data_IF_679301782001
#
_entry.id   IF_679301782001
#
_cell.length_a   1.000
_cell.length_b   1.000
_cell.length_c   1.000
_cell.angle_alpha   90.00
_cell.angle_beta   90.00
_cell.angle_gamma   90.00
#
_symmetry.space_group_name_H-M   'P 1'
#
loop_
_entity.id
_entity.type
_entity.pdbx_description
1 polymer ?
#
# COMPACT_ATOMS: atom_id res chain seq x y z
N UNK A 1 37.36 12.89 47.07
CA UNK A 1 38.26 11.50 47.48
C UNK A 1 37.41 10.59 47.15
N UNK A 2 38.12 9.88 45.82
CA UNK A 2 38.02 8.47 45.82
C UNK A 2 38.65 7.74 44.32
N UNK A 3 39.76 7.66 43.90
CA UNK A 3 40.60 7.53 43.08
C UNK A 3 40.83 6.27 42.66
N UNK A 4 40.91 5.45 41.27
CA UNK A 4 41.38 4.55 40.96
C UNK A 4 41.09 3.32 40.21
N UNK A 5 41.53 3.13 38.93
CA UNK A 5 42.70 3.13 38.03
C UNK A 5 42.67 2.60 36.58
N UNK A 6 43.49 2.99 35.63
CA UNK A 6 43.53 3.15 34.23
C UNK A 6 44.83 1.89 33.99
N UNK A 7 44.58 0.56 33.69
CA UNK A 7 45.51 -0.19 32.84
C UNK A 7 45.89 0.54 31.68
N UNK A 8 46.50 0.66 30.85
CA UNK A 8 47.26 0.46 29.59
C UNK A 8 47.95 -0.60 29.65
N UNK A 9 48.62 -1.15 28.51
CA UNK A 9 49.65 -2.32 28.04
C UNK A 9 49.15 -2.54 26.76
N UNK A 10 50.27 -2.13 25.93
CA UNK A 10 50.40 -2.31 24.37
C UNK A 10 51.03 -3.24 24.40
N UNK A 11 51.07 -3.79 23.14
CA UNK A 11 52.81 -4.34 22.49
C UNK A 11 51.67 -5.38 21.04
N UNK A 12 51.26 -4.70 19.80
CA UNK A 12 52.59 -4.34 18.40
C UNK A 12 53.00 -6.09 17.75
N UNK A 13 52.81 -5.54 16.65
CA UNK A 13 53.20 -6.08 15.26
C UNK A 13 52.49 -7.34 14.69
N UNK A 14 52.74 -7.19 13.19
CA UNK A 14 52.30 -8.04 12.64
C UNK A 14 51.47 -7.64 11.07
N UNK A 15 52.58 -7.06 10.23
CA UNK A 15 52.35 -7.48 8.66
C UNK A 15 52.37 -8.98 7.86
N UNK A 16 51.34 -8.87 7.07
CA UNK A 16 51.79 -9.54 5.99
C UNK A 16 50.52 -9.88 5.29
N UNK A 17 50.58 -9.19 3.80
CA UNK A 17 49.67 -9.40 2.78
C UNK A 17 49.88 -10.87 2.50
N UNK A 18 48.58 -11.61 1.78
CA UNK A 18 48.54 -12.83 0.68
C UNK A 18 47.05 -12.90 0.67
N UNK A 19 46.61 -12.30 -1.19
CA UNK A 19 46.03 -12.95 -2.07
C UNK A 19 45.86 -14.03 -2.07
N UNK A 20 44.82 -14.92 -2.24
CA UNK A 20 44.92 -16.65 -2.94
C UNK A 20 44.44 -15.80 -4.77
N UNK A 21 45.37 -16.15 -5.46
CA UNK A 21 45.16 -16.41 -6.29
C UNK A 21 44.10 -17.70 -7.04
N UNK A 22 43.32 -17.66 -8.27
CA UNK A 22 42.61 -19.01 -9.10
C UNK A 22 43.62 -19.85 -9.74
N UNK A 23 43.36 -20.69 -9.63
CA UNK A 23 43.97 -22.12 -10.11
C UNK A 23 42.74 -23.11 -10.92
N UNK A 24 43.40 -22.26 -12.46
CA UNK A 24 42.57 -23.50 -13.53
C UNK A 24 43.40 -24.74 -13.48
N UNK A 25 42.44 -25.96 -13.31
CA UNK A 25 43.28 -27.29 -13.40
C UNK A 25 41.77 -27.90 -14.75
N UNK A 26 42.71 -28.43 -15.90
CA UNK A 26 42.19 -28.78 -16.96
C UNK A 26 41.98 -30.40 -16.97
N UNK A 27 41.44 -30.65 -17.60
CA UNK A 27 40.57 -32.31 -17.32
C UNK A 27 41.27 -33.78 -17.24
N UNK A 28 40.29 -34.65 -16.54
CA UNK A 28 40.89 -36.15 -16.36
C UNK A 28 39.89 -37.04 -17.16
N UNK A 29 40.33 -37.79 -18.29
CA UNK A 29 39.37 -38.66 -18.48
C UNK A 29 39.28 -39.59 -17.82
N UNK A 30 38.21 -40.44 -17.99
CA UNK A 30 37.94 -42.20 -17.50
C UNK A 30 37.08 -42.25 -18.13
N UNK A 31 37.23 -43.28 -18.58
CA UNK A 31 36.86 -44.45 -19.53
C UNK A 31 35.74 -45.38 -19.13
N UNK A 32 34.67 -45.80 -19.49
CA UNK A 32 34.38 -46.77 -18.87
C UNK A 32 33.47 -47.74 -19.99
N UNK A 33 33.57 -49.03 -20.51
CA UNK A 33 32.89 -49.55 -21.27
C UNK A 33 31.60 -49.74 -21.25
N UNK A 34 30.76 -49.65 -22.03
CA UNK A 34 29.53 -50.81 -22.13
C UNK A 34 29.25 -52.03 -22.57
N UNK A 35 28.66 -53.17 -21.97
CA UNK A 35 28.28 -54.60 -22.92
C UNK A 35 27.45 -54.38 -24.05
N UNK A 36 27.35 -54.74 -25.50
CA UNK A 36 26.00 -54.72 -25.97
C UNK A 36 24.74 -55.61 -26.27
N UNK A 37 23.99 -55.10 -26.99
CA UNK A 37 23.16 -56.05 -27.15
C UNK A 37 22.38 -55.67 -29.17
N UNK A 38 22.92 -56.65 -29.53
CA UNK A 38 22.42 -56.44 -31.12
C UNK A 38 21.30 -56.20 -32.05
N UNK A 39 20.93 -56.35 -33.05
CA UNK A 39 19.72 -55.23 -33.91
C UNK A 39 18.76 -56.30 -34.21
N UNK A 40 17.75 -55.83 -34.42
CA UNK A 40 16.44 -56.72 -34.47
C UNK A 40 15.35 -55.59 -35.84
N UNK A 41 15.44 -56.69 -37.22
CA UNK A 41 15.14 -55.97 -38.15
C UNK A 41 13.58 -55.39 -37.99
N UNK A 42 13.50 -54.62 -38.91
CA UNK A 42 12.02 -53.75 -39.17
C UNK A 42 11.06 -54.34 -40.53
N UNK A 43 10.02 -54.10 -40.00
CA UNK A 43 8.45 -54.36 -41.60
C UNK A 43 7.55 -53.75 -41.21
N UNK A 44 6.53 -53.01 -42.57
CA UNK A 44 6.49 -51.70 -42.25
C UNK A 44 4.88 -51.05 -42.38
N UNK A 45 5.50 -49.82 -42.51
CA UNK A 45 3.91 -48.39 -42.31
C UNK A 45 2.89 -48.74 -42.52
N UNK A 46 2.01 -48.18 -42.29
CA UNK A 46 0.76 -47.77 -42.76
C UNK A 46 0.89 -46.07 -43.05
N UNK A 47 0.75 -45.76 -44.30
CA UNK A 47 0.44 -44.21 -44.43
C UNK A 47 -0.14 -43.22 -43.69
N UNK A 48 0.22 -42.58 -43.12
CA UNK A 48 -0.14 -40.72 -42.34
C UNK A 48 -0.26 -40.24 -43.55
N UNK A 49 -1.40 -39.62 -43.75
CA UNK A 49 -2.03 -38.35 -44.53
C UNK A 49 -1.27 -37.09 -43.56
N UNK A 50 -0.74 -36.18 -44.06
CA UNK A 50 0.15 -35.13 -43.81
C UNK A 50 -1.37 -34.30 -44.37
N UNK A 51 -1.66 -33.92 -42.92
CA UNK A 51 -2.62 -32.79 -42.60
C UNK A 51 -1.67 -31.91 -42.02
N UNK A 52 -1.77 -30.30 -41.84
CA UNK A 52 -1.26 -29.33 -41.51
C UNK A 52 -1.88 -29.02 -39.88
N UNK A 53 -0.53 -28.90 -39.49
CA UNK A 53 -1.49 -28.60 -37.79
C UNK A 53 -1.87 -27.09 -37.77
N UNK A 54 -3.25 -26.87 -38.01
CA UNK A 54 -4.18 -25.50 -37.45
C UNK A 54 -4.32 -25.24 -36.13
N UNK A 55 -3.24 -24.51 -35.72
CA UNK A 55 -3.39 -24.91 -34.17
C UNK A 55 -4.38 -23.12 -33.89
N UNK A 56 -5.47 -24.00 -33.89
CA UNK A 56 -6.95 -22.69 -33.32
C UNK A 56 -6.35 -22.59 -31.81
N UNK A 57 -6.03 -20.88 -32.02
CA UNK A 57 -5.70 -20.02 -30.52
C UNK A 57 -7.03 -20.23 -29.77
N UNK A 58 -6.95 -20.97 -28.22
CA UNK A 58 -8.37 -20.42 -27.59
C UNK A 58 -8.43 -19.25 -27.63
N UNK A 59 -9.62 -18.94 -27.47
CA UNK A 59 -9.65 -17.19 -26.95
C UNK A 59 -9.48 -17.03 -25.89
N UNK A 60 -8.55 -15.43 -25.70
CA UNK A 60 -8.50 -15.34 -24.01
C UNK A 60 -10.24 -15.27 -23.21
N UNK A 61 -10.27 -16.31 -21.99
CA UNK A 61 -11.55 -16.30 -21.03
C UNK A 61 -11.77 -14.87 -20.88
N UNK A 62 -12.48 -14.18 -21.61
CA UNK A 62 -12.94 -12.73 -20.86
C UNK A 62 -13.20 -12.52 -19.11
N UNK A 63 -12.52 -11.02 -18.98
CA UNK A 63 -12.45 -11.33 -17.51
C UNK A 63 -13.47 -11.30 -16.70
N UNK A 64 -13.46 -12.06 -16.02
CA UNK A 64 -15.41 -12.38 -15.25
C UNK A 64 -15.97 -11.40 -14.67
N UNK A 65 -16.97 -11.83 -15.23
CA UNK A 65 -18.16 -10.78 -15.68
C UNK A 65 -18.18 -9.76 -13.95
N UNK A 66 -18.11 -8.85 -14.47
CA UNK A 66 -18.29 -7.23 -13.68
C UNK A 66 -19.30 -7.56 -13.03
N UNK A 67 -19.71 -8.21 -11.65
CA UNK A 67 -20.98 -8.16 -10.74
C UNK A 67 -21.75 -6.52 -11.15
N UNK A 68 -22.77 -6.91 -11.96
CA UNK A 68 -23.92 -5.62 -12.21
C UNK A 68 -23.84 -4.70 -11.35
N UNK A 69 -24.03 -4.88 -9.75
CA UNK A 69 -23.85 -3.98 -8.69
C UNK A 69 -23.43 -3.95 -7.41
N UNK A 70 -21.60 -4.06 -7.82
CA UNK A 70 -20.88 -3.64 -6.91
C UNK A 70 -20.19 -2.45 -7.10
N UNK A 71 -20.63 -1.41 -5.98
CA UNK A 71 -20.34 0.11 -5.46
C UNK A 71 -19.10 0.58 -5.92
N UNK A 72 -18.94 1.38 -7.23
CA UNK A 72 -17.43 2.02 -7.92
C UNK A 72 -17.57 3.03 -7.24
N UNK A 73 -16.32 3.82 -7.58
CA UNK A 73 -16.08 4.87 -6.83
C UNK A 73 -14.98 5.83 -8.70
N UNK A 74 -15.32 6.79 -8.77
CA UNK A 74 -14.21 7.15 -9.82
C UNK A 74 -13.42 8.06 -9.04
N UNK A 75 -11.87 8.09 -9.09
CA UNK A 75 -10.61 8.95 -8.40
C UNK A 75 -9.96 9.34 -9.42
N UNK A 76 -9.78 10.47 -8.99
CA UNK A 76 -8.34 10.83 -9.92
C UNK A 76 -7.20 11.67 -9.15
N UNK A 77 -6.24 11.17 -9.13
CA UNK A 77 -4.78 11.57 -8.61
C UNK A 77 -3.95 12.15 -9.39
N UNK A 78 -4.19 13.22 -9.05
CA UNK A 78 -3.47 14.35 -9.96
C UNK A 78 -1.87 14.31 -9.20
N UNK A 79 -0.86 14.28 -10.25
CA UNK A 79 0.75 14.84 -9.74
C UNK A 79 0.60 15.88 -9.06
N UNK A 80 0.06 17.17 -9.02
CA UNK A 80 0.27 18.19 -7.94
C UNK A 80 -0.16 17.96 -7.08
N UNK A 81 -0.29 16.56 -6.68
CA UNK A 81 -1.06 15.94 -5.33
C UNK A 81 0.23 14.88 -4.84
N UNK A 82 0.12 14.18 -5.62
CA UNK A 82 0.96 12.72 -5.57
C UNK A 82 2.09 12.71 -5.84
N UNK A 83 3.16 13.31 -6.33
CA UNK A 83 4.25 13.54 -7.26
C UNK A 83 5.06 14.45 -5.96
N UNK A 84 6.20 14.55 -5.76
CA UNK A 84 7.04 15.48 -4.99
C UNK A 84 7.14 16.85 -5.21
N UNK A 85 6.57 17.54 -4.72
CA UNK A 85 6.33 19.10 -4.42
C UNK A 85 7.72 19.83 -5.72
N UNK A 86 7.43 20.06 -6.66
CA UNK A 86 6.19 20.81 -6.68
C UNK A 86 5.00 20.58 -7.49
N UNK A 87 5.21 19.11 -8.01
CA UNK A 87 4.05 18.10 -9.04
C UNK A 87 4.56 18.09 -10.06
N UNK A 88 5.41 19.03 -10.59
CA UNK A 88 5.87 18.80 -11.85
C UNK A 88 7.48 18.14 -11.84
N UNK A 89 7.62 17.10 -12.81
CA UNK A 89 8.80 16.00 -12.93
C UNK A 89 9.37 16.36 -14.10
N UNK A 90 10.69 16.55 -13.71
CA UNK A 90 11.78 16.82 -15.34
C UNK A 90 12.63 15.75 -15.09
N UNK A 91 12.59 15.39 -15.91
CA UNK A 91 13.14 14.13 -16.27
C UNK A 91 14.40 14.53 -16.92
N UNK A 92 15.97 14.38 -16.72
CA UNK A 92 17.28 14.66 -17.44
C UNK A 92 18.24 13.29 -17.72
N UNK A 93 19.25 13.30 -18.34
CA UNK A 93 20.36 12.17 -19.02
C UNK A 93 21.14 11.74 -17.91
N UNK A 94 20.89 12.86 -16.93
CA UNK A 94 21.69 12.80 -15.71
C UNK A 94 20.91 11.86 -14.55
N UNK A 95 19.42 12.05 -14.58
CA UNK A 95 18.28 11.66 -13.84
C UNK A 95 17.01 10.99 -14.29
N UNK A 96 17.16 9.99 -15.36
CA UNK A 96 16.76 9.68 -15.95
C UNK A 96 14.79 9.20 -15.48
N UNK A 97 15.04 8.87 -14.23
CA UNK A 97 14.23 8.65 -13.19
C UNK A 97 13.22 9.35 -12.40
N UNK A 98 12.06 9.18 -12.49
CA UNK A 98 11.18 10.07 -11.13
C UNK A 98 10.04 9.00 -11.10
N UNK A 99 9.17 8.66 -9.88
CA UNK A 99 8.39 7.76 -9.51
C UNK A 99 7.17 8.76 -8.72
N UNK A 100 5.67 8.12 -8.70
CA UNK A 100 4.86 8.55 -8.27
C UNK A 100 4.15 7.62 -7.39
N UNK A 101 3.70 7.97 -5.93
CA UNK A 101 3.21 6.73 -5.29
C UNK A 101 1.94 6.67 -4.61
N UNK A 102 0.86 6.10 -4.83
CA UNK A 102 -0.07 6.08 -4.52
C UNK A 102 -0.59 4.31 -3.51
N UNK A 103 -1.78 4.67 -2.36
CA UNK A 103 -1.71 3.63 -1.60
C UNK A 103 -3.30 3.14 -2.35
N UNK A 104 -3.13 1.59 -1.69
CA UNK A 104 -4.86 1.10 -2.29
C UNK A 104 -5.45 0.80 -0.70
N UNK A 105 -6.39 1.22 -0.46
CA UNK A 105 -7.19 0.46 0.96
C UNK A 105 -7.54 -1.25 0.59
N UNK A 106 -7.65 -2.08 1.75
CA UNK A 106 -7.96 -3.43 1.96
C UNK A 106 -9.19 -3.64 1.62
N UNK A 107 -9.94 -2.55 1.59
CA UNK A 107 -11.69 -3.12 1.27
C UNK A 107 -11.81 -2.75 -0.27
N UNK A 108 -10.82 -2.58 -0.82
CA UNK A 108 -11.22 -2.05 -2.57
C UNK A 108 -10.30 -2.65 -3.04
N UNK A 109 -10.62 -2.85 -4.85
CA UNK A 109 -10.00 -3.09 -5.67
C UNK A 109 -9.55 -2.15 -6.70
N UNK A 110 -8.68 -1.83 -7.63
CA UNK A 110 -8.82 -1.25 -8.69
C UNK A 110 -9.54 -2.09 -10.02
N UNK A 111 -10.49 -1.87 -10.79
CA UNK A 111 -11.19 -2.21 -11.61
C UNK A 111 -10.85 -1.73 -13.18
N UNK A 112 -10.35 -0.46 -13.25
CA UNK A 112 -9.62 0.08 -13.85
C UNK A 112 -8.68 1.44 -13.78
N UNK A 113 -7.40 1.52 -14.49
CA UNK A 113 -6.83 2.32 -14.17
C UNK A 113 -6.11 2.84 -15.80
N UNK A 114 -5.71 4.23 -15.83
CA UNK A 114 -5.77 4.80 -17.12
C UNK A 114 -4.58 6.12 -16.58
N UNK A 115 -3.49 6.28 -16.85
CA UNK A 115 -2.46 7.13 -16.68
C UNK A 115 -2.66 8.09 -17.99
N UNK A 116 -3.03 9.36 -17.41
CA UNK A 116 -3.16 10.81 -18.53
C UNK A 116 -1.89 11.39 -18.28
N UNK A 117 -0.70 11.71 -19.19
CA UNK A 117 0.32 12.28 -19.23
C UNK A 117 0.68 13.34 -19.93
N UNK A 118 0.49 14.87 -19.35
CA UNK A 118 1.02 16.11 -20.45
C UNK A 118 2.69 15.92 -20.15
N UNK A 119 2.96 16.24 -20.61
CA UNK A 119 4.61 16.63 -21.04
C UNK A 119 4.64 17.39 -22.45
N UNK A 120 6.84 17.64 -22.16
CA UNK A 120 6.96 18.21 -23.35
C UNK A 120 8.28 17.92 -23.59
N UNK A 121 8.72 17.01 -24.52
CA UNK A 121 9.81 16.50 -24.67
C UNK A 121 11.15 18.12 -25.33
N UNK A 122 12.15 17.98 -24.61
CA UNK A 122 13.39 19.28 -25.26
C UNK A 122 13.15 18.83 -27.03
N UNK A 123 13.34 20.00 -27.69
CA UNK A 123 13.22 20.41 -29.28
C UNK A 123 14.84 19.96 -29.42
N UNK A 124 15.35 19.27 -29.07
CA UNK A 124 16.86 18.74 -29.67
C UNK A 124 17.00 17.23 -29.03
N UNK A 125 15.90 16.50 -29.13
CA UNK A 125 15.90 14.85 -29.03
C UNK A 125 15.84 14.75 -30.04
N UNK A 126 16.69 13.34 -30.38
CA UNK A 126 16.19 12.59 -31.61
C UNK A 126 15.05 11.57 -31.61
N UNK A 127 13.80 11.61 -32.63
CA UNK A 127 12.37 10.98 -32.91
C UNK A 127 12.62 9.80 -32.65
N UNK A 128 11.58 8.91 -32.33
CA UNK A 128 12.08 7.33 -32.01
C UNK A 128 12.90 6.92 -31.34
N UNK A 129 14.29 7.43 -31.33
CA UNK A 129 14.88 7.00 -30.63
C UNK A 129 14.71 7.31 -29.12
N UNK A 130 14.35 8.94 -28.45
CA UNK A 130 14.23 8.76 -27.46
C UNK A 130 12.69 8.63 -27.03
N UNK A 131 12.43 8.30 -25.86
CA UNK A 131 11.22 7.65 -25.40
C UNK A 131 11.22 7.66 -24.02
N UNK A 132 9.45 7.84 -23.70
CA UNK A 132 9.45 7.76 -22.57
C UNK A 132 8.86 6.88 -21.40
N UNK A 133 9.36 5.52 -20.69
CA UNK A 133 9.16 4.33 -20.37
C UNK A 133 8.09 4.24 -19.19
N UNK A 134 6.76 3.82 -18.97
CA UNK A 134 6.03 3.90 -17.85
C UNK A 134 6.53 2.40 -17.18
N UNK A 135 6.39 2.39 -15.92
CA UNK A 135 6.94 1.38 -15.24
C UNK A 135 5.68 0.87 -14.01
N UNK A 136 4.81 0.28 -14.00
CA UNK A 136 3.89 -0.03 -12.93
C UNK A 136 4.86 -1.08 -11.95
N UNK A 137 5.04 -0.88 -10.67
CA UNK A 137 5.46 -1.80 -9.69
C UNK A 137 6.96 -2.48 -10.47
N UNK A 138 7.56 -1.82 -11.13
CA UNK A 138 8.83 -2.51 -12.22
C UNK A 138 8.17 -3.26 -13.09
N UNK A 139 6.89 -3.74 -13.40
CA UNK A 139 6.59 -4.05 -14.88
C UNK A 139 6.41 -2.88 -15.69
N UNK A 140 6.64 -3.10 -16.86
CA UNK A 140 6.76 -2.01 -17.75
C UNK A 140 5.60 -1.89 -18.71
N UNK A 141 4.26 -0.98 -18.17
CA UNK A 141 3.19 -0.47 -18.83
C UNK A 141 3.37 -0.28 -20.08
N UNK A 142 4.17 0.68 -20.36
CA UNK A 142 4.06 0.79 -21.76
C UNK A 142 5.29 1.74 -22.30
N UNK A 143 5.50 2.00 -23.23
CA UNK A 143 6.41 3.10 -24.06
C UNK A 143 5.98 3.99 -24.97
N UNK A 144 6.57 5.28 -24.90
CA UNK A 144 6.16 6.44 -25.51
C UNK A 144 7.05 7.24 -26.10
N UNK A 145 7.21 6.29 -27.63
CA UNK A 145 8.18 7.47 -28.73
C UNK A 145 7.96 8.88 -28.57
N UNK A 146 9.04 9.36 -28.96
CA UNK A 146 9.17 11.04 -28.90
C UNK A 146 8.75 11.33 -30.50
N UNK A 147 8.15 11.68 -30.83
CA UNK A 147 7.88 12.34 -32.66
C UNK A 147 8.16 13.52 -32.77
N UNK A 148 8.27 13.73 -34.00
CA UNK A 148 9.16 14.90 -34.78
C UNK A 148 8.19 15.91 -34.59
N UNK A 149 6.68 15.85 -34.05
CA UNK A 149 5.88 16.95 -34.06
C UNK A 149 6.30 17.75 -32.66
N UNK A 150 6.07 16.39 -31.84
CA UNK A 150 6.27 16.84 -30.27
C UNK A 150 7.11 17.79 -29.65
N UNK A 151 8.58 17.58 -30.78
CA UNK A 151 9.38 18.43 -30.29
C UNK A 151 9.43 20.08 -29.52
N UNK A 152 9.46 20.25 -28.40
CA UNK A 152 9.60 21.65 -27.72
C UNK A 152 7.78 21.49 -27.65
N UNK A 153 6.86 21.09 -27.59
CA UNK A 153 5.37 21.27 -27.42
C UNK A 153 4.95 20.67 -26.65
N UNK A 154 4.27 21.01 -26.00
CA UNK A 154 3.41 20.46 -25.14
C UNK A 154 2.49 19.53 -25.59
N UNK A 155 2.06 17.80 -25.03
CA UNK A 155 1.74 16.92 -25.70
C UNK A 155 1.01 16.35 -24.20
N UNK A 156 -0.12 15.63 -25.29
CA UNK A 156 -0.56 14.35 -23.99
C UNK A 156 -0.88 13.38 -24.50
N UNK A 157 -0.78 12.63 -24.10
CA UNK A 157 -0.62 10.91 -23.91
C UNK A 157 -2.01 10.00 -22.79
N UNK A 158 -2.34 9.30 -23.18
CA UNK A 158 -2.96 8.11 -22.33
C UNK A 158 -2.11 6.97 -22.63
N UNK A 159 -2.00 6.30 -20.94
CA UNK A 159 -1.28 4.99 -21.13
C UNK A 159 -2.19 3.88 -20.22
N UNK A 160 -3.08 3.18 -20.97
CA UNK A 160 -3.48 2.35 -20.00
C UNK A 160 -2.68 1.07 -18.74
N UNK A 161 -2.92 1.49 -17.89
CA UNK A 161 -2.24 0.72 -16.80
C UNK A 161 -2.88 -0.44 -15.96
N UNK A 162 -2.32 -1.67 -16.43
CA UNK A 162 -2.98 -3.03 -16.19
C UNK A 162 -3.66 -3.16 -14.71
N UNK A 163 -4.26 -2.82 -14.28
CA UNK A 163 -4.67 -3.66 -12.82
C UNK A 163 -4.81 -4.53 -11.76
N UNK A 164 -3.89 -5.35 -12.63
CA UNK A 164 -3.87 -6.83 -12.26
C UNK A 164 -2.26 -6.91 -11.18
N UNK A 165 -1.88 -5.41 -12.02
CA UNK A 165 -0.17 -4.97 -11.13
C UNK A 165 0.01 -4.43 -9.98
N UNK A 166 -1.85 -3.82 -9.83
CA UNK A 166 -1.56 -2.74 -8.70
C UNK A 166 -1.34 -3.56 -7.36
N UNK A 167 -1.05 -3.21 -6.50
CA UNK A 167 -0.83 -4.01 -5.22
C UNK A 167 -1.53 -2.96 -4.28
N UNK A 168 -1.03 -3.32 -2.38
CA UNK A 168 -1.17 -2.35 -1.33
C UNK A 168 -0.35 -1.11 -1.98
N UNK A 169 0.93 -1.09 -2.09
CA UNK A 169 2.05 -0.25 -2.65
C UNK A 169 2.37 0.35 -3.62
N UNK A 170 1.62 1.29 -4.54
CA UNK A 170 1.97 1.19 -5.60
C UNK A 170 2.98 2.35 -6.50
N UNK A 171 4.10 1.90 -7.26
CA UNK A 171 4.79 3.49 -7.70
C UNK A 171 4.63 2.92 -8.88
N UNK A 172 4.25 4.18 -9.51
CA UNK A 172 4.38 4.14 -10.56
C UNK A 172 5.77 4.81 -11.21
N UNK A 173 6.80 4.79 -11.80
CA UNK A 173 8.20 5.02 -12.46
C UNK A 173 8.36 5.46 -14.01
N UNK A 174 8.23 6.72 -13.84
CA UNK A 174 8.88 7.42 -15.58
C UNK A 174 10.19 7.30 -15.67
N UNK A 175 10.75 6.21 -16.80
CA UNK A 175 11.85 6.68 -17.17
C UNK A 175 12.13 7.11 -18.61
N UNK A 176 13.01 8.16 -18.63
CA UNK A 176 13.26 8.75 -19.96
C UNK A 176 14.68 8.55 -20.10
N UNK A 177 14.55 7.92 -21.73
CA UNK A 177 15.35 7.19 -22.80
C UNK A 177 15.99 8.13 -23.71
N UNK A 178 16.70 9.28 -23.34
CA UNK A 178 17.00 10.43 -24.69
C UNK A 178 18.08 9.97 -24.98
N UNK A 179 17.92 11.12 -26.29
CA UNK A 179 19.02 10.89 -27.89
C UNK A 179 19.19 12.15 -28.13
N UNK A 180 19.97 12.83 -28.93
CA UNK A 180 19.61 14.47 -29.12
C UNK A 180 20.81 14.37 -30.28
N UNK A 181 21.66 13.22 -30.47
CA UNK A 181 22.66 12.67 -31.73
C UNK A 181 22.96 11.16 -31.63
N UNK A 182 23.57 10.93 -32.83
CA UNK A 182 23.72 9.45 -32.96
C UNK A 182 24.92 8.58 -32.50
N UNK A 183 25.91 9.92 -32.68
CA UNK A 183 27.36 9.47 -32.18
C UNK A 183 27.84 10.41 -30.84
N UNK A 184 28.90 9.70 -29.72
CA UNK A 184 29.41 10.46 -29.27
C UNK A 184 28.27 11.35 -27.81
N UNK A 185 27.64 11.08 -27.60
CA UNK A 185 26.65 12.10 -26.71
C UNK A 185 27.16 12.26 -24.92
N UNK A 186 27.04 13.32 -24.55
CA UNK A 186 27.43 13.58 -23.24
C UNK A 186 25.89 13.64 -22.35
N UNK A 187 25.68 12.38 -21.52
CA UNK A 187 24.62 12.58 -20.71
C UNK A 187 24.35 13.33 -19.77
N UNK A 188 24.96 14.11 -19.46
CA UNK A 188 25.06 15.23 -18.64
C UNK A 188 24.64 16.96 -20.12
N UNK A 189 24.18 16.79 -20.92
CA UNK A 189 24.12 17.47 -22.09
C UNK A 189 22.19 18.63 -21.27
N UNK A 190 22.58 19.50 -21.05
CA UNK A 190 21.58 20.50 -20.87
C UNK A 190 20.34 20.11 -22.04
N UNK A 191 20.33 19.64 -23.39
CA UNK A 191 19.64 19.20 -23.97
C UNK A 191 18.89 18.21 -24.31
N UNK A 192 19.29 17.45 -22.62
CA UNK A 192 18.62 16.05 -22.94
C UNK A 192 17.79 16.13 -21.42
N UNK A 193 16.16 16.75 -22.01
CA UNK A 193 15.26 16.83 -21.05
C UNK A 193 14.10 16.37 -21.43
N UNK A 194 13.03 16.21 -20.91
CA UNK A 194 11.56 15.43 -20.66
C UNK A 194 10.93 16.44 -19.65
N UNK A 195 9.87 17.39 -19.79
CA UNK A 195 9.34 17.78 -18.31
C UNK A 195 8.11 17.15 -18.75
N UNK A 196 7.45 16.75 -17.40
CA UNK A 196 6.25 16.03 -17.34
C UNK A 196 5.28 16.88 -16.31
N UNK A 197 4.56 17.63 -16.78
CA UNK A 197 3.32 18.54 -16.30
C UNK A 197 2.96 18.27 -14.81
N UNK A 198 2.92 18.87 -14.56
CA UNK A 198 1.60 18.82 -12.92
C UNK A 198 0.12 18.69 -13.23
N UNK A 199 -0.09 18.63 -14.42
CA UNK A 199 -1.75 18.48 -15.11
C UNK A 199 -1.62 17.15 -15.19
N UNK A 200 -0.82 16.48 -15.43
CA UNK A 200 -0.88 14.59 -15.38
C UNK A 200 -1.20 14.18 -14.15
N UNK A 201 -2.17 12.87 -14.44
CA UNK A 201 -2.74 12.56 -13.36
C UNK A 201 -3.08 11.34 -13.74
N UNK A 202 -4.05 10.08 -12.72
CA UNK A 202 -3.86 9.01 -12.80
C UNK A 202 -5.46 8.78 -12.64
N UNK A 203 -6.23 8.38 -13.62
CA UNK A 203 -7.69 7.82 -13.09
C UNK A 203 -7.99 6.19 -12.77
N UNK A 204 -8.80 6.59 -12.11
CA UNK A 204 -8.69 5.45 -11.31
C UNK A 204 -10.49 5.16 -11.43
N UNK A 205 -10.21 3.69 -11.51
CA UNK A 205 -11.94 3.37 -10.99
C UNK A 205 -11.86 1.86 -9.87
N UNK A 206 -12.50 2.44 -8.71
CA UNK A 206 -12.29 1.35 -7.72
C UNK A 206 -13.90 0.50 -7.64
N UNK A 207 -13.60 -0.21 -7.33
CA UNK A 207 -14.59 -1.47 -7.17
C UNK A 207 -14.64 -1.45 -5.37
N UNK A 208 -15.96 -1.40 -4.46
CA UNK A 208 -15.46 -1.98 -3.26
C UNK A 208 -15.73 -3.16 -2.76
N UNK A 209 -14.66 -3.70 -2.00
CA UNK A 209 -14.96 -5.18 -1.86
C UNK A 209 -15.70 -5.54 -0.49
N UNK A 210 -16.85 -6.41 -0.05
CA UNK A 210 -17.45 -7.11 0.89
C UNK A 210 -16.50 -8.06 1.41
N UNK A 211 -16.25 -7.34 2.49
CA UNK A 211 -15.11 -7.44 3.38
C UNK A 211 -16.60 -8.52 4.60
N UNK A 212 -15.44 -9.39 4.87
CA UNK A 212 -15.95 -10.13 6.38
C UNK A 212 -16.31 -9.95 7.60
N UNK A 213 -17.12 -9.92 8.56
CA UNK A 213 -17.36 -9.55 9.87
C UNK A 213 -15.94 -10.39 10.61
N UNK A 214 -15.08 -9.77 10.70
CA UNK A 214 -13.89 -10.21 11.12
C UNK A 214 -13.04 -9.22 11.88
N UNK A 215 -13.16 -9.07 13.32
CA UNK A 215 -12.00 -8.15 13.85
C UNK A 215 -10.72 -8.40 13.81
N UNK A 216 -10.10 -9.70 13.48
CA UNK A 216 -8.70 -10.33 13.03
C UNK A 216 -8.12 -9.15 12.99
N UNK A 217 -8.54 -8.81 11.43
CA UNK A 217 -8.29 -7.28 10.68
C UNK A 217 -8.24 -5.90 10.96
N UNK A 218 -8.57 -5.62 12.46
CA UNK A 218 -8.44 -4.20 13.03
C UNK A 218 -7.68 -3.77 13.43
N UNK A 219 -7.16 -2.45 12.73
CA UNK A 219 -8.54 -1.86 12.93
C UNK A 219 -8.74 -1.49 11.04
N UNK A 220 -8.63 -2.25 10.46
CA UNK A 220 -9.15 -2.33 8.97
C UNK A 220 -10.54 -2.76 9.02
N UNK A 221 -11.99 -2.33 8.37
CA UNK A 221 -12.11 -1.05 7.90
C UNK A 221 -12.28 0.34 8.02
N UNK A 222 -12.17 0.83 9.57
CA UNK A 222 -12.80 1.67 9.76
C UNK A 222 -11.68 2.88 9.95
N UNK A 223 -9.72 1.98 9.95
CA UNK A 223 -8.51 2.92 9.66
C UNK A 223 -7.65 1.86 8.67
N UNK A 224 -7.13 2.17 7.23
CA UNK A 224 -6.13 1.61 6.82
C UNK A 224 -4.87 2.18 6.90
N UNK A 225 -4.03 1.78 7.16
CA UNK A 225 -2.63 2.31 7.12
C UNK A 225 -2.16 2.52 5.50
N UNK A 226 -2.50 2.12 4.44
CA UNK A 226 -2.37 2.30 2.89
C UNK A 226 -3.18 3.05 2.50
N UNK A 227 -4.13 3.85 3.57
CA UNK A 227 -5.05 5.15 2.71
C UNK A 227 -4.08 6.58 2.97
N UNK A 228 -4.14 6.86 2.25
CA UNK A 228 -3.37 8.16 2.71
C UNK A 228 -3.68 9.62 2.71
N UNK A 229 -5.42 9.39 2.66
CA UNK A 229 -6.46 10.50 2.90
C UNK A 229 -6.44 10.61 4.47
N UNK A 230 -7.17 12.11 4.91
CA UNK A 230 -7.82 12.41 6.13
C UNK A 230 -8.37 11.23 6.22
N UNK A 231 -8.40 11.42 7.77
CA UNK A 231 -9.51 10.03 8.41
C UNK A 231 -10.69 10.55 8.41
N UNK A 232 -11.89 10.32 8.16
CA UNK A 232 -13.57 10.53 7.97
C UNK A 232 -13.79 9.12 8.80
N UNK A 233 -14.14 9.47 10.13
CA UNK A 233 -14.74 8.16 10.47
C UNK A 233 -16.43 8.59 11.65
N UNK A 234 -17.26 8.41 10.68
CA UNK A 234 -18.59 8.80 11.61
C UNK A 234 -19.22 7.93 13.20
N UNK A 235 -19.18 9.34 14.25
CA UNK A 235 -19.65 8.07 15.22
C UNK A 235 -21.17 8.39 15.63
N UNK A 236 -21.77 7.16 16.15
CA UNK A 236 -22.98 7.13 15.90
C UNK A 236 -23.37 7.03 17.62
N UNK A 237 -24.75 7.37 17.86
CA UNK A 237 -25.34 7.62 19.25
C UNK A 237 -26.86 6.94 18.83
N UNK A 238 -27.76 6.70 19.98
CA UNK A 238 -28.94 6.90 20.02
C UNK A 238 -29.65 7.76 19.76
N UNK A 239 -28.97 8.60 20.33
CA UNK A 239 -29.38 10.05 20.29
C UNK A 239 -28.65 11.27 21.55
N UNK A 240 -28.61 12.15 21.41
CA UNK A 240 -27.87 12.91 22.28
C UNK A 240 -26.62 12.26 23.84
N UNK A 241 -25.53 11.99 23.37
CA UNK A 241 -24.68 11.10 24.39
C UNK A 241 -24.25 12.05 25.58
N UNK A 242 -24.55 11.28 27.03
CA UNK A 242 -24.18 10.90 28.10
C UNK A 242 -22.42 11.46 28.39
N UNK A 243 -22.50 12.02 29.20
CA UNK A 243 -20.86 12.73 29.46
C UNK A 243 -20.31 11.21 29.66
N UNK A 244 -20.37 9.79 29.82
CA UNK A 244 -20.05 8.76 30.27
C UNK A 244 -19.42 8.37 28.51
N UNK A 245 -20.56 8.15 27.61
CA UNK A 245 -20.66 8.03 26.26
C UNK A 245 -19.47 9.15 25.28
N UNK A 246 -19.58 10.09 25.80
CA UNK A 246 -18.97 11.55 25.58
C UNK A 246 -17.75 10.94 25.60
N UNK A 247 -17.04 10.59 26.55
CA UNK A 247 -15.87 10.12 27.05
C UNK A 247 -15.29 8.90 26.31
N UNK A 248 -16.29 7.42 26.41
CA UNK A 248 -16.20 6.50 25.34
C UNK A 248 -15.50 7.14 24.20
N UNK A 249 -16.33 8.00 23.51
CA UNK A 249 -16.17 8.29 22.08
C UNK A 249 -14.40 9.30 21.97
N UNK A 250 -14.96 9.87 22.94
CA UNK A 250 -12.82 10.39 23.00
C UNK A 250 -11.89 9.33 23.05
N UNK A 251 -12.12 8.38 23.82
CA UNK A 251 -11.25 7.42 23.81
C UNK A 251 -11.06 7.08 22.48
N UNK A 252 -11.99 6.42 21.86
CA UNK A 252 -11.96 5.64 20.18
C UNK A 252 -11.72 6.92 19.55
N UNK A 253 -11.77 7.97 19.16
CA UNK A 253 -11.19 8.90 18.54
C UNK A 253 -9.74 9.10 18.98
N UNK A 254 -9.50 9.41 19.96
CA UNK A 254 -8.29 9.49 20.69
C UNK A 254 -6.65 8.22 20.00
N UNK A 255 -7.32 7.03 20.20
CA UNK A 255 -6.90 5.97 19.55
C UNK A 255 -6.79 6.40 17.86
N UNK A 256 -7.96 6.39 17.36
CA UNK A 256 -7.74 6.51 15.75
C UNK A 256 -7.19 7.74 15.66
N UNK A 257 -7.49 8.91 15.87
CA UNK A 257 -6.41 10.16 16.07
C UNK A 257 -4.79 9.84 15.90
N UNK A 258 -4.27 9.29 16.76
CA UNK A 258 -2.95 8.69 16.65
C UNK A 258 -2.64 7.79 15.89
N UNK A 259 -3.25 6.74 15.14
CA UNK A 259 -3.21 6.24 13.82
C UNK A 259 -3.08 7.07 12.65
N UNK A 260 -4.28 7.89 12.57
CA UNK A 260 -4.17 8.76 11.57
C UNK A 260 -2.75 9.98 11.16
N UNK A 261 -2.12 10.28 12.64
CA UNK A 261 -0.74 11.10 12.45
C UNK A 261 -0.97 11.95 11.82
N UNK A 262 -0.21 12.70 10.45
CA UNK A 262 0.17 13.77 10.22
C UNK A 262 -1.33 14.06 8.91
N UNK A 263 -1.86 12.76 8.44
CA UNK A 263 -3.02 12.98 7.40
C UNK A 263 -4.27 13.85 7.75
N UNK A 264 -4.01 14.31 9.02
CA UNK A 264 -5.61 14.66 9.41
C UNK A 264 -6.74 13.77 9.85
N UNK A 265 -7.76 14.18 10.75
CA UNK A 265 -8.88 13.10 10.89
C UNK A 265 -10.22 14.19 11.41
N UNK A 266 -11.04 13.49 11.08
CA UNK A 266 -12.46 13.68 11.08
C UNK A 266 -13.44 12.93 11.98
N UNK A 267 -13.91 13.20 12.95
CA UNK A 267 -15.10 11.99 13.73
C UNK A 267 -16.68 12.79 13.76
N UNK A 268 -17.08 12.88 12.02
CA UNK A 268 -18.70 13.81 12.47
C UNK A 268 -19.37 13.03 13.51
N UNK A 269 -20.80 13.48 14.06
CA UNK A 269 -21.34 12.98 15.03
C UNK A 269 -22.60 13.03 14.47
N UNK A 270 -23.51 11.36 14.53
CA UNK A 270 -24.43 11.16 14.26
C UNK A 270 -25.48 10.63 15.26
N UNK A 271 -26.94 11.14 14.99
CA UNK A 271 -27.82 10.35 15.85
C UNK A 271 -29.03 9.51 15.21
N UNK A 272 -29.27 8.18 15.70
CA UNK A 272 -29.83 7.33 15.34
C UNK A 272 -30.27 7.39 13.67
N UNK A 273 -28.72 7.92 13.02
CA UNK A 273 -28.67 7.53 11.34
C UNK A 273 -27.98 6.99 11.12
N UNK A 274 -27.48 6.04 9.83
CA UNK A 274 -26.87 5.13 9.44
C UNK A 274 -25.98 5.86 7.78
N UNK A 275 -24.26 6.07 8.49
CA UNK A 275 -23.65 7.00 7.02
C UNK A 275 -23.57 6.01 5.97
N UNK A 276 -23.15 6.63 4.68
CA UNK A 276 -22.78 6.52 3.74
C UNK A 276 -21.34 5.47 3.85
N UNK A 277 -20.78 5.18 5.16
CA UNK A 277 -19.25 5.09 4.66
C UNK A 277 -19.05 4.32 6.48
N UNK A 278 -18.21 3.54 6.68
CA UNK A 278 -17.99 2.69 7.76
C UNK A 278 -17.76 3.36 9.11
N UNK A 279 -18.39 3.16 10.28
CA UNK A 279 -18.51 4.23 11.39
C UNK A 279 -18.05 3.33 12.52
N UNK A 280 -18.62 4.08 13.72
CA UNK A 280 -17.97 3.60 14.94
C UNK A 280 -19.63 3.41 15.71
N UNK A 281 -20.19 2.79 16.13
CA UNK A 281 -21.33 2.73 17.07
C UNK A 281 -21.65 2.73 18.21
N UNK A 282 -21.95 3.80 19.19
CA UNK A 282 -21.93 4.08 20.71
C UNK A 282 -23.42 3.11 21.30
N UNK A 283 -23.56 2.03 21.58
CA UNK A 283 -25.21 1.39 22.17
C UNK A 283 -24.68 1.12 23.66
N UNK A 284 -25.94 0.95 24.56
CA UNK A 284 -25.82 -0.09 25.59
C UNK A 284 -27.37 -0.87 25.53
N UNK A 285 -27.83 -1.69 26.38
CA UNK A 285 -28.88 -2.53 26.13
C UNK A 285 -30.32 -1.80 26.38
N UNK A 286 -30.09 -1.13 26.82
CA UNK A 286 -31.40 0.07 27.06
C UNK A 286 -31.55 0.89 25.88
N UNK A 287 -30.21 1.54 26.12
CA UNK A 287 -30.10 3.01 24.88
C UNK A 287 -28.86 2.33 23.19
N UNK A 288 -30.01 2.06 22.56
CA UNK A 288 -29.24 1.85 20.83
C UNK A 288 -30.00 2.68 19.84
N UNK A 289 -29.27 2.88 18.76
CA UNK A 289 -30.22 3.02 17.67
C UNK A 289 -31.05 2.18 17.19
N UNK A 290 -31.79 2.83 16.22
CA UNK A 290 -33.07 2.07 15.97
C UNK A 290 -32.63 0.87 15.08
N UNK A 291 -31.91 0.79 14.14
CA UNK A 291 -31.22 -0.03 13.47
C UNK A 291 -30.71 -1.31 14.07
N UNK A 292 -30.62 -1.45 15.51
CA UNK A 292 -29.84 -2.38 16.72
C UNK A 292 -30.89 -2.15 17.23
N UNK A 293 -32.54 -2.38 17.28
CA UNK A 293 -33.45 -2.40 18.03
C UNK A 293 -33.95 -3.75 18.65
N UNK A 294 -33.44 -4.89 17.20
CA UNK A 294 -33.25 -5.81 17.46
C UNK A 294 -32.50 -6.77 18.06
N UNK A 295 -31.00 -6.10 18.23
CA UNK A 295 -30.10 -6.84 18.13
C UNK A 295 -29.88 -7.71 19.37
N UNK A 296 -29.35 -8.97 19.59
CA UNK A 296 -29.53 -9.42 21.26
C UNK A 296 -28.51 -8.52 21.90
N UNK A 297 -28.89 -8.64 23.03
CA UNK A 297 -28.15 -8.11 24.44
C UNK A 297 -27.14 -8.38 25.20
N UNK A 298 -26.15 -7.73 25.13
CA UNK A 298 -24.64 -8.52 25.50
C UNK A 298 -24.82 -8.33 26.85
N UNK A 299 -23.78 -9.53 27.25
CA UNK A 299 -23.52 -9.59 28.67
C UNK A 299 -22.11 -9.24 29.24
N UNK A 300 -21.24 -8.25 28.74
CA UNK A 300 -20.37 -8.29 28.89
C UNK A 300 -20.03 -6.74 27.87
N UNK A 301 -18.90 -6.34 27.76
CA UNK A 301 -17.99 -5.21 27.25
C UNK A 301 -17.96 -5.93 25.98
N UNK A 302 -19.05 -5.53 25.05
CA UNK A 302 -18.13 -5.91 23.34
C UNK A 302 -17.72 -5.23 22.54
N UNK A 303 -16.78 -5.65 21.73
CA UNK A 303 -16.88 -4.59 20.55
C UNK A 303 -17.10 -5.67 19.17
N UNK A 304 -18.21 -5.49 18.52
CA UNK A 304 -18.67 -6.31 16.87
C UNK A 304 -18.43 -5.74 16.17
N UNK A 305 -18.02 -6.15 15.16
CA UNK A 305 -18.09 -5.68 13.58
C UNK A 305 -19.81 -6.32 12.94
N UNK A 306 -20.26 -5.45 12.27
CA UNK A 306 -21.53 -5.98 11.53
C UNK A 306 -21.77 -5.03 9.98
N UNK A 307 -22.10 -5.59 9.23
CA UNK A 307 -22.85 -4.73 8.09
C UNK A 307 -23.72 -3.96 8.27
N UNK A 308 -23.28 -2.97 7.83
CA UNK A 308 -24.64 -1.58 7.62
C UNK A 308 -26.05 -2.28 6.87
N UNK A 309 -26.67 -2.37 7.84
CA UNK A 309 -28.09 -2.92 7.30
C UNK A 309 -28.85 -2.03 6.02
N UNK A 310 -28.47 -0.74 5.62
CA UNK A 310 -28.52 -0.54 3.90
C UNK A 310 -27.53 -0.93 3.57
N UNK A 311 -26.11 -1.07 3.43
CA UNK A 311 -25.39 -1.51 2.72
C UNK A 311 -23.84 -2.32 2.96
N UNK A 312 -24.12 -3.68 2.51
CA UNK A 312 -23.37 -4.84 3.01
C UNK A 312 -21.77 -4.26 2.88
N UNK A 313 -21.28 -3.15 1.85
CA UNK A 313 -19.86 -3.00 1.29
C UNK A 313 -19.56 -2.24 2.75
N UNK A 314 -20.46 -1.53 3.66
CA UNK A 314 -19.99 -0.46 4.54
C UNK A 314 -20.54 -1.53 5.80
N UNK A 315 -19.15 -1.44 6.49
CA UNK A 315 -18.85 -1.75 8.25
C UNK A 315 -19.00 -1.12 9.13
N UNK A 316 -19.87 -1.39 10.57
CA UNK A 316 -20.39 -0.57 11.64
C UNK A 316 -19.80 -1.81 12.79
N UNK A 317 -18.74 -0.54 13.64
CA UNK A 317 -18.02 -0.92 14.63
C UNK A 317 -18.84 -0.96 15.60
N UNK A 318 -19.67 -1.88 16.20
CA UNK A 318 -20.45 -1.88 17.53
C UNK A 318 -19.71 -1.58 18.67
N UNK A 319 -19.49 -0.93 19.50
CA UNK A 319 -18.90 -0.62 20.77
C UNK A 319 -20.19 -0.92 22.04
N UNK A 320 -20.47 -1.85 22.40
CA UNK A 320 -21.32 -2.33 23.06
C UNK A 320 -21.01 -2.76 24.69
N UNK A 321 -21.92 -2.21 25.53
CA UNK A 321 -22.05 -2.55 27.17
C UNK A 321 -23.58 -3.31 27.83
N UNK A 322 -23.63 -3.73 28.27
CA UNK A 322 -24.73 -3.33 29.41
C UNK A 322 -25.36 -2.32 29.79
N UNK A 323 -24.49 -1.51 30.29
CA UNK A 323 -24.56 -0.21 30.64
C UNK A 323 -23.43 0.95 30.39
N UNK A 324 -23.56 1.89 30.62
CA UNK A 324 -22.40 2.95 30.27
C UNK A 324 -20.99 2.84 30.46
N UNK A 325 -21.04 2.17 31.64
CA UNK A 325 -19.53 1.64 31.99
C UNK A 325 -19.07 0.55 31.74
N UNK A 326 -19.74 -0.51 31.24
CA UNK A 326 -19.05 -1.47 30.45
C UNK A 326 -18.62 -0.60 28.97
N UNK A 327 -19.67 -0.10 28.38
CA UNK A 327 -19.42 0.54 26.91
C UNK A 327 -17.99 1.25 26.83
N UNK A 328 -17.82 2.05 28.10
CA UNK A 328 -16.17 3.08 28.38
C UNK A 328 -15.04 2.05 28.58
N UNK A 329 -15.85 0.52 29.17
CA UNK A 329 -14.65 -0.09 29.60
C UNK A 329 -14.03 -1.20 27.74
N UNK A 330 -15.20 -1.43 27.53
CA UNK A 330 -15.40 -1.24 25.84
C UNK A 330 -13.94 -0.72 24.87
N UNK A 331 -14.61 0.89 25.17
CA UNK A 331 -13.57 1.50 24.40
C UNK A 331 -12.12 1.74 24.95
N UNK A 332 -11.95 1.92 26.26
CA UNK A 332 -10.77 1.73 27.08
C UNK A 332 -9.79 0.23 26.04
N UNK A 333 -10.67 -0.51 26.33
CA UNK A 333 -9.99 -2.01 25.63
C UNK A 333 -9.51 -2.11 24.06
N UNK A 334 -9.92 -1.15 23.18
CA UNK A 334 -9.91 -0.82 21.86
C UNK A 334 -8.13 0.62 22.23
N UNK A 335 -8.04 1.43 23.51
CA UNK A 335 -7.19 2.26 23.01
C UNK A 335 -5.89 1.47 23.86
N UNK A 336 -6.31 -0.01 24.80
CA UNK A 336 -4.68 -0.10 25.51
C UNK A 336 -4.65 -1.25 24.57
N UNK A 337 -4.80 -1.98 23.61
CA UNK A 337 -4.14 -2.76 22.28
C UNK A 337 -4.08 -4.12 22.98
N UNK A 338 -4.87 -4.38 24.33
CA UNK A 338 -4.19 -5.86 24.84
C UNK A 338 -5.25 -6.74 24.39
N UNK A 339 -6.38 -5.94 23.86
CA UNK A 339 -7.57 -7.08 23.48
C UNK A 339 -7.06 -7.82 21.85
N UNK A 340 -7.41 -9.16 22.46
CA UNK A 340 -7.23 -10.32 21.07
C UNK A 340 -8.31 -10.56 19.92
N UNK A 341 -8.25 -9.36 19.26
CA UNK A 341 -9.20 -9.19 18.71
C UNK A 341 -9.63 -10.41 17.12
N UNK A 342 -10.40 -11.13 17.21
CA UNK A 342 -11.04 -12.35 16.35
C UNK A 342 -12.50 -12.76 16.43
N UNK A 343 -12.84 -12.99 14.82
CA UNK A 343 -14.19 -13.31 14.65
C UNK A 343 -14.99 -11.58 14.34
N UNK A 344 -16.23 -12.04 14.97
CA UNK A 344 -17.44 -10.67 14.44
C UNK A 344 -17.38 -10.09 15.67
N UNK A 345 -17.38 -10.72 16.77
CA UNK A 345 -17.28 -10.08 18.21
C UNK A 345 -16.20 -10.54 18.89
N UNK A 346 -16.07 -9.68 20.06
CA UNK A 346 -15.18 -9.74 21.15
C UNK A 346 -15.54 -9.10 22.65
N UNK A 347 -15.48 -9.95 23.20
CA UNK A 347 -15.71 -9.28 25.02
C UNK A 347 -14.34 -9.26 25.55
N UNK A 348 -14.53 -8.16 26.29
CA UNK A 348 -13.72 -7.09 27.18
C UNK A 348 -13.44 -7.86 28.30
N UNK A 349 -13.13 -8.32 29.10
CA UNK A 349 -12.71 -9.04 30.89
C UNK A 349 -12.19 -8.50 31.12
N UNK A 350 -11.17 -7.51 30.81
CA UNK A 350 -10.92 -6.29 31.49
C UNK A 350 -9.86 -5.72 30.63
N UNK A 351 -9.54 -4.53 31.61
CA UNK A 351 -8.39 -3.85 31.15
C UNK A 351 -6.95 -3.60 32.08
N UNK A 352 -6.04 -3.84 31.89
CA UNK A 352 -4.12 -3.31 32.40
C UNK A 352 -4.56 -2.10 33.36
N UNK A 353 -4.48 -1.98 34.84
CA UNK A 353 -4.17 -0.41 34.90
C UNK A 353 -2.69 -0.28 34.04
N UNK A 354 -2.40 0.62 33.07
CA UNK A 354 -1.49 1.61 32.72
C UNK A 354 -0.73 2.12 33.94
N UNK A 355 0.67 1.90 34.01
CA UNK A 355 1.29 3.02 34.80
C UNK A 355 1.05 4.42 34.48
N UNK A 356 1.16 5.34 35.57
CA UNK A 356 1.67 6.63 35.58
C UNK A 356 2.68 6.84 34.22
N UNK A 357 2.21 8.36 33.35
CA UNK A 357 2.99 8.56 32.04
C UNK A 357 4.54 9.14 33.36
N UNK A 358 5.76 9.26 32.71
CA UNK A 358 6.64 9.81 33.29
C UNK A 358 6.80 11.44 32.61
N UNK A 359 7.32 12.23 33.25
CA UNK A 359 8.06 13.36 32.42
C UNK A 359 8.85 13.30 31.62
N UNK A 360 8.73 13.83 30.21
CA UNK A 360 9.54 13.77 29.01
C UNK A 360 9.70 11.87 28.70
N UNK A 361 8.61 10.89 28.57
CA UNK A 361 8.43 9.93 27.94
C UNK A 361 7.46 10.04 26.50
N UNK A 362 6.77 11.10 25.71
CA UNK A 362 6.53 11.09 24.99
C UNK A 362 7.14 10.39 24.02
N UNK A 363 6.24 9.46 22.92
CA UNK A 363 7.06 8.82 22.34
C UNK A 363 7.44 9.08 20.80
N UNK A 364 6.85 10.22 20.32
CA UNK A 364 7.20 10.86 19.43
C UNK A 364 7.94 12.35 19.80
N UNK A 365 9.14 12.39 20.65
CA UNK A 365 9.32 13.38 21.39
C UNK A 365 11.17 13.07 21.23
N UNK A 366 11.91 13.64 20.87
CA UNK A 366 12.93 13.37 21.23
C UNK A 366 13.52 13.10 23.07
N UNK A 367 14.20 12.55 23.41
CA UNK A 367 14.14 12.50 25.11
C UNK A 367 14.76 13.82 25.14
N UNK A 368 14.26 14.11 26.75
CA UNK A 368 15.57 14.97 26.91
C UNK A 368 16.03 14.48 28.52
N UNK A 369 16.04 13.31 29.19
CA UNK A 369 16.45 13.34 30.10
C UNK A 369 17.50 12.01 30.05
N UNK A 370 18.24 11.89 28.67
CA UNK A 370 19.24 11.11 28.69
C UNK A 370 20.36 11.11 27.15
N UNK A 371 21.01 10.69 26.74
CA UNK A 371 21.47 11.02 25.68
C UNK A 371 21.09 9.66 24.62
N UNK A 372 20.24 10.26 23.26
CA UNK A 372 19.80 9.90 22.67
C UNK A 372 20.90 9.38 21.21
N UNK A 373 20.68 8.05 20.42
CA UNK A 373 21.49 7.63 19.32
C UNK A 373 20.48 8.37 18.32
N UNK A 374 21.87 8.69 17.07
CA UNK A 374 20.82 8.57 15.76
C UNK A 374 20.07 6.93 15.47
N UNK A 375 20.07 6.00 15.90
CA UNK A 375 19.33 5.02 15.35
C UNK A 375 17.64 5.40 16.22
N UNK A 376 17.79 6.03 17.08
CA UNK A 376 16.48 6.45 18.07
C UNK A 376 16.23 7.46 17.22
N UNK A 377 16.33 8.35 16.21
CA UNK A 377 15.73 9.04 15.88
C UNK A 377 15.23 8.60 14.57
N UNK A 378 15.51 7.58 13.90
CA UNK A 378 15.05 7.11 12.74
C UNK A 378 13.50 6.87 12.29
N UNK A 379 13.13 6.48 14.41
CA UNK A 379 11.87 6.12 14.07
C UNK A 379 10.40 7.01 14.75
N UNK A 380 10.88 8.54 14.57
CA UNK A 380 10.27 9.29 15.50
C UNK A 380 9.64 10.37 14.61
#
# INVERSE_FOLDING_TARGET
MKRKLSWMCAVAVGMCSWYPLASYAAPAAVANAAPGVQPQAATPAAPIVVGEPTATLAEPTAPAAVAENVPQREVKLSFATIAPPPGSIVLRGSRPDASVEFGMRSDELVANALLNLEYTPSPSLLPVQSQLKVYLNDELMGVLPVTKEQLGKKIRAQLPIDPLYITDFNRVRLEFVGYYRDVCENPASSTLWLDVGRESYLDLTYQSLKVNNDLSHFPVPFYDPRDNRPLKLPMIFPGSPAVTQQQAAAIVASWFGSKAGWRGQQFPVYFNELPDRNAIVFATNDKRPDFLRDHPPVKAPTIEMIDNPNDPYVKLLVIFGRDDNDLLLAAKGIAQGNILFRGSSVTVDGIKTLQPRQPYDAPNWVRTDRSVTFAELENL
#
